data_IF_023981644520
#
_entry.id   IF_023981644520
#
_cell.length_a   1.000
_cell.length_b   1.000
_cell.length_c   1.000
_cell.angle_alpha   90.00
_cell.angle_beta   90.00
_cell.angle_gamma   90.00
#
_symmetry.space_group_name_H-M   'P 1'
#
loop_
_entity.id
_entity.type
_entity.pdbx_description
1 polymer ?
#
# COMPACT_ATOMS: atom_id res chain seq x y z
N UNK A 1 13.00 11.82 27.01
CA UNK A 1 12.45 10.56 26.85
C UNK A 1 12.16 10.73 24.87
N UNK A 2 12.81 9.63 24.19
CA UNK A 2 12.15 9.76 23.03
C UNK A 2 11.36 8.46 22.85
N UNK A 3 10.36 9.03 21.58
CA UNK A 3 9.62 8.35 21.26
C UNK A 3 9.45 7.59 19.53
N UNK A 4 9.43 7.01 18.80
CA UNK A 4 9.55 5.88 17.77
C UNK A 4 7.61 5.90 16.95
N UNK A 5 6.78 6.64 16.50
CA UNK A 5 5.72 6.08 15.83
C UNK A 5 6.42 5.32 14.47
N UNK A 6 5.92 3.71 14.55
CA UNK A 6 5.95 3.11 13.32
C UNK A 6 4.85 2.65 12.60
N UNK A 7 5.33 3.15 11.18
CA UNK A 7 3.48 3.38 10.47
C UNK A 7 4.54 3.15 8.77
N UNK A 8 3.12 2.27 8.50
CA UNK A 8 3.32 2.15 7.16
C UNK A 8 2.91 3.40 6.32
N UNK A 9 3.75 4.14 5.98
CA UNK A 9 3.32 5.65 4.80
C UNK A 9 3.38 5.09 3.56
N UNK A 10 3.46 4.04 2.94
CA UNK A 10 2.60 3.25 1.43
C UNK A 10 1.70 3.34 1.16
N UNK A 11 0.24 3.43 2.24
CA UNK A 11 -0.96 3.39 1.98
C UNK A 11 -1.65 4.81 1.14
N UNK A 12 -2.71 4.83 0.53
CA UNK A 12 -3.12 6.12 0.18
C UNK A 12 -4.17 6.09 1.28
N UNK A 13 -4.24 6.07 2.40
CA UNK A 13 -5.10 6.32 3.52
C UNK A 13 -4.78 8.07 4.13
N UNK A 14 -5.11 9.17 3.43
CA UNK A 14 -4.75 10.18 3.93
C UNK A 14 -5.07 10.48 5.40
N UNK A 15 -6.58 9.82 5.94
CA UNK A 15 -6.47 10.05 7.56
C UNK A 15 -5.66 9.28 8.56
N UNK A 16 -5.01 8.13 7.84
CA UNK A 16 -4.24 7.51 9.06
C UNK A 16 -2.86 8.66 8.72
N UNK A 17 -2.26 8.89 7.80
CA UNK A 17 -1.29 10.29 7.47
C UNK A 17 -1.97 11.14 8.47
N UNK A 18 -2.69 11.57 8.45
CA UNK A 18 -3.32 13.02 9.46
C UNK A 18 -3.41 12.40 10.23
N UNK A 19 -4.15 11.12 11.07
CA UNK A 19 -3.86 10.75 12.39
C UNK A 19 -2.14 10.90 13.38
N UNK A 20 -1.42 10.10 12.15
CA UNK A 20 0.03 10.26 12.62
C UNK A 20 0.64 11.61 13.17
N UNK A 21 0.13 12.25 12.06
CA UNK A 21 1.00 13.45 12.32
C UNK A 21 0.10 13.98 13.43
N UNK A 22 -1.27 14.43 13.85
CA UNK A 22 -1.60 14.55 14.54
C UNK A 22 -1.27 14.10 16.35
N UNK A 23 -0.88 12.88 16.17
CA UNK A 23 -0.22 12.27 16.93
C UNK A 23 1.03 12.53 17.42
N UNK A 24 2.06 13.33 16.33
CA UNK A 24 3.16 13.36 16.98
C UNK A 24 3.46 14.71 17.11
N UNK A 25 2.17 15.84 16.95
CA UNK A 25 2.34 17.03 16.94
C UNK A 25 1.76 16.83 18.80
N UNK A 26 0.62 16.26 19.19
CA UNK A 26 0.46 16.21 20.60
C UNK A 26 1.64 15.42 21.34
N UNK A 27 2.33 14.09 20.81
CA UNK A 27 3.54 14.01 21.73
C UNK A 27 4.27 15.24 21.83
N UNK A 28 4.85 15.59 20.61
CA UNK A 28 6.00 16.99 20.76
C UNK A 28 5.15 18.08 21.66
N UNK A 29 4.25 18.76 22.23
CA UNK A 29 3.37 19.58 22.68
C UNK A 29 3.73 19.07 23.61
N UNK A 30 3.64 17.48 24.56
CA UNK A 30 4.41 16.97 25.67
C UNK A 30 5.76 17.22 26.18
N UNK A 31 6.56 17.64 25.03
CA UNK A 31 8.15 18.00 25.19
C UNK A 31 8.59 17.08 25.06
N UNK A 32 8.28 15.53 24.47
CA UNK A 32 8.79 13.88 23.78
C UNK A 32 9.61 14.70 22.62
N UNK A 33 10.39 14.22 22.26
CA UNK A 33 11.50 13.87 21.09
C UNK A 33 10.89 13.09 20.10
N UNK A 34 10.54 12.93 18.91
CA UNK A 34 9.09 12.27 18.10
C UNK A 34 9.82 11.85 16.59
N UNK A 35 9.92 10.95 16.40
CA UNK A 35 10.40 10.41 15.42
C UNK A 35 9.24 9.18 14.33
N UNK A 36 9.00 9.43 13.48
CA UNK A 36 8.14 8.91 12.36
C UNK A 36 9.07 8.09 11.78
N UNK A 37 8.67 6.54 12.06
CA UNK A 37 9.82 5.37 11.34
C UNK A 37 8.45 4.93 10.04
N UNK A 38 9.32 4.84 8.46
CA UNK A 38 8.28 4.49 8.05
C UNK A 38 8.85 2.19 7.55
N UNK A 39 7.88 2.09 8.09
CA UNK A 39 7.96 0.76 7.92
C UNK A 39 7.66 -0.06 6.34
N UNK A 40 8.46 -0.67 5.86
CA UNK A 40 8.35 -1.18 4.63
C UNK A 40 8.91 -2.39 4.47
N UNK A 41 7.67 -3.47 4.35
CA UNK A 41 7.74 -4.80 4.49
C UNK A 41 8.38 -5.80 3.68
N UNK A 42 9.81 -6.51 3.51
CA UNK A 42 10.31 -6.91 2.86
C UNK A 42 9.34 -7.79 1.60
N UNK A 43 8.40 -8.33 2.07
CA UNK A 43 7.64 -9.00 0.74
C UNK A 43 6.70 -8.42 -0.10
N UNK A 44 6.79 -7.19 -0.83
CA UNK A 44 6.58 -6.50 -1.43
C UNK A 44 7.60 -6.99 -3.37
N UNK A 45 8.87 -8.09 -2.84
CA UNK A 45 9.58 -8.35 -3.82
C UNK A 45 8.43 -9.19 -5.02
N UNK A 46 7.36 -8.03 -5.58
CA UNK A 46 7.13 -8.61 -6.87
C UNK A 46 6.16 -10.03 -6.64
N UNK A 47 4.35 -9.53 -6.38
CA UNK A 47 3.58 -10.46 -6.28
C UNK A 47 3.94 -10.91 -7.94
N UNK A 48 4.06 -12.58 -7.77
CA UNK A 48 4.48 -13.35 -8.75
C UNK A 48 3.42 -13.50 -9.92
N UNK A 49 3.31 -13.07 -11.16
CA UNK A 49 2.42 -12.77 -11.90
C UNK A 49 1.50 -14.28 -11.84
N UNK A 50 1.67 -15.15 -11.71
CA UNK A 50 0.31 -16.31 -11.47
C UNK A 50 -0.01 -16.60 -10.13
N UNK A 51 0.09 -15.77 -9.11
CA UNK A 51 -0.25 -15.56 -7.97
C UNK A 51 -2.09 -14.88 -8.23
N UNK A 52 -2.76 -15.71 -7.48
CA UNK A 52 -4.25 -15.10 -7.79
C UNK A 52 -5.32 -15.16 -9.38
N UNK A 53 -4.67 -15.64 -9.83
CA UNK A 53 -5.15 -16.36 -11.28
C UNK A 53 -5.96 -17.45 -10.80
N UNK A 54 -5.58 -18.02 -9.85
CA UNK A 54 -6.94 -19.05 -9.42
C UNK A 54 -6.61 -20.57 -10.37
N UNK A 55 -5.79 -20.58 -11.04
CA UNK A 55 -5.19 -21.60 -11.92
C UNK A 55 -5.52 -23.02 -10.83
N UNK A 56 -4.74 -23.19 -9.66
CA UNK A 56 -5.21 -24.07 -8.79
C UNK A 56 -6.34 -25.04 -8.08
N UNK A 57 -7.12 -24.03 -8.55
CA UNK A 57 -9.00 -24.12 -7.87
C UNK A 57 -9.74 -24.09 -9.23
N UNK A 58 -9.50 -23.44 -10.36
CA UNK A 58 -10.33 -23.26 -11.85
C UNK A 58 -9.84 -24.19 -12.80
N UNK A 59 -9.04 -24.36 -13.02
CA UNK A 59 -7.91 -24.83 -14.58
C UNK A 59 -7.03 -23.95 -15.17
N UNK A 60 -6.57 -23.85 -16.26
CA UNK A 60 -5.95 -23.43 -16.76
C UNK A 60 -6.83 -21.91 -17.93
N UNK A 61 -8.29 -22.73 -18.24
CA UNK A 61 -9.02 -21.93 -19.33
C UNK A 61 -9.11 -20.67 -18.18
N UNK A 62 -9.89 -20.52 -17.05
CA UNK A 62 -9.96 -19.58 -16.30
C UNK A 62 -8.74 -18.46 -16.17
N UNK A 63 -7.77 -19.24 -15.61
CA UNK A 63 -6.53 -18.10 -15.81
C UNK A 63 -5.94 -17.54 -16.89
N UNK A 64 -6.29 -17.69 -18.03
CA UNK A 64 -6.35 -17.38 -19.27
C UNK A 64 -7.61 -16.16 -19.36
N UNK A 65 -8.97 -16.44 -18.98
CA UNK A 65 -9.40 -15.55 -19.09
C UNK A 65 -9.55 -14.16 -18.08
N UNK A 66 -9.18 -14.89 -16.86
CA UNK A 66 -8.76 -13.66 -15.85
C UNK A 66 -7.79 -12.64 -16.18
N UNK A 67 -6.51 -13.38 -16.60
CA UNK A 67 -5.33 -12.47 -17.58
C UNK A 67 -6.00 -11.29 -18.52
N UNK A 68 -6.44 -12.03 -19.63
CA UNK A 68 -7.08 -11.43 -20.06
C UNK A 68 -7.73 -10.01 -20.15
N UNK A 69 -9.25 -10.46 -19.16
CA UNK A 69 -9.57 -8.86 -18.47
C UNK A 69 -8.89 -8.29 -17.82
N UNK A 70 -7.60 -9.03 -16.86
CA UNK A 70 -6.62 -7.91 -16.24
C UNK A 70 -5.63 -7.16 -17.08
N UNK A 71 -5.45 -7.57 -18.40
CA UNK A 71 -5.05 -7.01 -19.53
C UNK A 71 -5.86 -5.66 -20.31
N UNK A 72 -7.32 -5.94 -20.32
CA UNK A 72 -7.78 -4.52 -21.08
C UNK A 72 -8.28 -3.85 -19.41
N UNK A 73 -8.37 -3.69 -18.44
CA UNK A 73 -8.42 -2.72 -17.12
C UNK A 73 -6.86 -2.70 -16.86
N UNK A 74 -5.95 -2.81 -17.01
CA UNK A 74 -4.41 -2.17 -16.59
C UNK A 74 -4.44 -0.93 -17.46
N UNK A 75 -4.86 -0.32 -18.44
CA UNK A 75 -4.83 0.77 -18.77
C UNK A 75 -5.73 1.88 -17.97
N UNK A 76 -7.11 1.01 -17.67
CA UNK A 76 -7.97 1.94 -16.22
C UNK A 76 -7.10 2.22 -15.43
N UNK A 77 -6.70 0.92 -14.43
CA UNK A 77 -6.02 1.52 -13.48
C UNK A 77 -4.68 1.99 -12.96
N UNK A 78 -4.13 2.32 -14.34
CA UNK A 78 -3.05 3.36 -14.57
C UNK A 78 -3.42 4.61 -14.86
N UNK A 79 -4.52 5.09 -15.24
CA UNK A 79 -4.93 6.29 -15.21
C UNK A 79 -5.84 6.89 -13.62
N UNK A 80 -5.94 6.47 -13.03
CA UNK A 80 -6.65 6.04 -11.51
C UNK A 80 -5.59 6.25 -10.60
N UNK A 81 -4.49 5.50 -10.86
CA UNK A 81 -3.30 5.44 -9.97
C UNK A 81 -2.17 7.16 -10.05
N UNK A 82 -2.58 7.81 -11.54
CA UNK A 82 -1.42 9.16 -12.10
C UNK A 82 -2.18 10.36 -11.31
N UNK A 83 -3.34 10.16 -11.12
CA UNK A 83 -3.86 11.62 -10.13
C UNK A 83 -3.61 11.55 -8.76
N UNK A 84 -3.06 10.96 -8.28
CA UNK A 84 -2.84 10.61 -6.83
C UNK A 84 -0.98 11.11 -6.34
N UNK A 85 0.02 11.20 -7.70
CA UNK A 85 1.36 11.57 -7.46
C UNK A 85 1.42 12.91 -7.69
N UNK A 86 1.25 13.93 -6.46
CA UNK A 86 1.44 15.42 -6.77
C UNK A 86 2.69 15.39 -5.51
#
# INVERSE_FOLDING_TARGET
MNIGILTFQHSINFGAQLQCFALQKFLESKGFNVMIINYIPDEKKGMKLYKGLGVRKYGILYALRVLFLRLLYVNKAKKKNKGFST
#
